data_IF_446491527546
#
_entry.id   IF_446491527546
#
_cell.length_a   1.000
_cell.length_b   1.000
_cell.length_c   1.000
_cell.angle_alpha   90.00
_cell.angle_beta   90.00
_cell.angle_gamma   90.00
#
_symmetry.space_group_name_H-M   'P 1'
#
loop_
_entity.id
_entity.type
_entity.pdbx_description
1 polymer ?
#
# COMPACT_ATOMS: atom_id res chain seq x y z
N UNK A 1 21.34 -1.15 3.20
CA UNK A 1 20.93 -2.00 3.94
C UNK A 1 21.41 -1.37 5.15
N UNK A 2 22.37 -0.61 5.88
CA UNK A 2 22.80 0.15 6.71
C UNK A 2 21.88 1.06 7.28
N UNK A 3 20.91 1.67 6.48
CA UNK A 3 19.53 2.41 6.73
C UNK A 3 18.61 1.76 7.62
N UNK A 4 18.64 0.85 7.20
CA UNK A 4 17.56 -0.45 8.00
C UNK A 4 17.36 -0.15 9.35
N UNK A 5 18.99 -0.25 9.93
CA UNK A 5 19.07 -0.24 11.56
C UNK A 5 19.78 0.80 11.98
N UNK A 6 19.60 1.48 11.10
CA UNK A 6 19.81 3.57 11.55
C UNK A 6 19.27 4.03 11.94
N UNK A 7 18.44 3.80 13.44
CA UNK A 7 17.20 4.31 14.17
C UNK A 7 17.52 6.11 14.45
N UNK A 8 16.63 6.36 13.92
CA UNK A 8 16.30 8.02 14.11
C UNK A 8 16.18 8.12 15.42
N UNK A 9 16.14 9.51 16.13
CA UNK A 9 15.42 10.06 17.29
C UNK A 9 14.54 10.33 17.00
N UNK A 10 14.18 11.31 16.19
CA UNK A 10 12.91 12.14 15.28
C UNK A 10 11.66 10.65 15.26
N UNK A 11 11.89 9.78 14.58
CA UNK A 11 10.99 8.57 14.13
C UNK A 11 11.96 6.97 14.46
N UNK A 12 12.10 6.53 15.49
CA UNK A 12 12.77 5.41 16.18
C UNK A 12 12.53 4.22 15.49
N UNK A 13 13.03 3.23 15.08
CA UNK A 13 13.11 2.43 14.47
C UNK A 13 12.56 0.79 15.13
N UNK A 14 10.88 0.59 14.71
CA UNK A 14 10.33 -0.67 15.60
C UNK A 14 11.44 -1.79 16.02
N UNK A 15 11.86 -1.98 16.89
CA UNK A 15 12.78 -2.98 17.21
C UNK A 15 13.93 -3.26 16.46
N UNK A 16 14.25 -1.77 16.28
CA UNK A 16 15.65 -1.30 15.99
C UNK A 16 15.95 -1.46 14.43
N UNK A 17 14.92 -1.55 13.39
CA UNK A 17 14.81 -2.23 12.17
C UNK A 17 13.69 -1.43 11.26
N UNK A 18 13.84 -0.42 10.42
CA UNK A 18 12.71 -0.23 9.95
C UNK A 18 12.15 -1.16 8.38
N UNK A 19 12.28 -2.12 8.31
CA UNK A 19 11.85 -2.99 7.14
C UNK A 19 10.54 -3.02 7.31
N UNK A 20 9.79 -3.23 8.08
CA UNK A 20 8.44 -3.23 8.28
C UNK A 20 7.81 -1.87 7.51
N UNK A 21 8.21 -1.13 8.16
CA UNK A 21 7.55 0.02 7.73
C UNK A 21 7.59 1.03 6.30
N UNK A 22 9.25 0.27 5.61
CA UNK A 22 10.12 0.25 3.99
C UNK A 22 8.75 -0.65 3.00
N UNK A 23 8.32 -1.94 3.56
CA UNK A 23 7.53 -2.99 3.30
C UNK A 23 6.40 -2.68 2.84
N UNK A 24 5.51 -1.92 4.03
CA UNK A 24 4.27 -1.14 4.09
C UNK A 24 4.35 0.01 3.21
N UNK A 25 5.04 0.65 3.27
CA UNK A 25 5.27 1.63 2.57
C UNK A 25 4.69 0.90 0.63
N UNK A 26 6.28 0.36 0.17
CA UNK A 26 6.17 -0.23 -0.88
C UNK A 26 4.90 -0.81 -1.48
N UNK A 27 3.83 -1.54 -0.26
CA UNK A 27 3.05 -2.20 -0.23
C UNK A 27 1.89 -1.44 -0.76
N UNK A 28 1.64 -0.39 0.12
CA UNK A 28 0.47 0.73 -0.27
C UNK A 28 1.14 1.75 -1.66
N UNK A 29 1.86 1.48 -1.87
CA UNK A 29 2.49 2.31 -3.20
C UNK A 29 2.02 1.20 -4.29
N UNK A 30 1.73 0.10 -4.32
CA UNK A 30 1.60 -1.01 -5.37
C UNK A 30 0.57 -1.50 -5.03
N UNK A 31 -0.47 -1.73 -3.78
CA UNK A 31 -1.66 -1.99 -3.56
C UNK A 31 -2.97 -1.04 -4.05
N UNK A 32 -2.69 0.25 -4.97
CA UNK A 32 -3.36 1.33 -5.47
C UNK A 32 -3.80 0.81 -6.59
N UNK A 33 -3.30 -0.16 -7.29
CA UNK A 33 -3.34 -0.61 -8.74
C UNK A 33 -4.70 -0.94 -8.98
N UNK A 34 -5.47 -1.06 -10.22
CA UNK A 34 -7.04 -1.35 -10.32
C UNK A 34 -6.98 -1.60 -11.74
N UNK A 35 -7.29 -2.54 -12.29
CA UNK A 35 -7.56 -3.52 -13.03
C UNK A 35 -8.29 -2.96 -14.08
N UNK A 36 -9.28 -2.18 -13.67
CA UNK A 36 -10.88 -1.75 -14.30
C UNK A 36 -10.31 -0.41 -15.35
N UNK A 37 -8.74 0.11 -15.28
CA UNK A 37 -8.85 1.20 -16.01
C UNK A 37 -7.17 1.48 -16.02
N UNK A 38 -5.87 0.00 -15.65
CA UNK A 38 -5.18 0.13 -15.16
C UNK A 38 -4.16 1.38 -14.79
N UNK A 39 -5.06 2.26 -14.04
CA UNK A 39 -4.64 3.05 -13.53
C UNK A 39 -3.84 2.48 -11.43
N UNK A 40 -3.63 3.71 -10.88
CA UNK A 40 -2.79 3.33 -9.73
C UNK A 40 -1.49 2.43 -9.83
N UNK A 41 -1.14 1.82 -8.29
CA UNK A 41 -0.27 1.24 -8.40
C UNK A 41 1.17 1.96 -8.25
N UNK A 42 2.60 1.57 -8.62
CA UNK A 42 3.70 1.80 -7.88
C UNK A 42 4.72 2.99 -9.12
N UNK A 43 4.25 3.04 -9.94
CA UNK A 43 4.97 3.25 -11.16
C UNK A 43 4.83 4.76 -11.33
N UNK A 44 4.54 5.89 -10.50
CA UNK A 44 4.20 7.31 -10.26
C UNK A 44 4.75 7.87 -9.40
N UNK A 45 4.78 7.40 -8.13
CA UNK A 45 5.04 8.08 -6.36
C UNK A 45 4.15 8.35 -6.44
N UNK A 46 2.67 8.06 -6.69
CA UNK A 46 1.51 8.88 -6.30
C UNK A 46 0.94 9.04 -5.36
N UNK A 47 1.60 8.06 -4.37
CA UNK A 47 1.08 8.05 -2.75
C UNK A 47 1.90 9.44 -2.28
N UNK A 48 2.80 9.98 -2.53
CA UNK A 48 3.06 11.53 -2.06
C UNK A 48 2.43 12.64 -2.15
N UNK A 49 1.19 12.49 -3.01
CA UNK A 49 -0.48 13.42 -3.31
C UNK A 49 -1.74 12.55 -3.26
N UNK A 50 -2.16 13.72 -2.94
CA UNK A 50 -3.63 13.69 -2.47
C UNK A 50 -4.39 13.09 -3.63
N UNK A 51 -5.64 11.98 -3.60
CA UNK A 51 -5.78 12.22 -2.16
C UNK A 51 -5.40 10.84 -1.23
N UNK A 52 -4.25 10.07 -1.79
CA UNK A 52 -3.79 8.55 -1.13
C UNK A 52 -2.50 9.61 0.09
N UNK A 53 -2.34 10.29 -0.05
CA UNK A 53 -1.20 10.38 1.40
C UNK A 53 -1.97 10.70 2.11
N UNK A 54 -3.36 11.34 2.29
CA UNK A 54 -4.60 11.68 3.22
C UNK A 54 -4.84 10.14 3.99
N UNK A 55 -4.92 9.32 3.12
CA UNK A 55 -6.14 8.33 3.73
C UNK A 55 -5.00 7.42 4.93
N UNK A 56 -6.66 7.20 5.88
CA UNK A 56 -5.97 6.77 6.93
C UNK A 56 -4.98 5.63 7.16
N UNK A 57 -5.15 4.67 5.90
CA UNK A 57 -4.07 3.79 5.60
C UNK A 57 -3.14 4.07 5.39
N UNK A 58 -2.82 5.14 4.97
CA UNK A 58 -0.86 5.73 4.66
C UNK A 58 -0.69 6.12 5.91
N UNK A 59 -1.41 6.49 7.38
CA UNK A 59 -0.84 6.93 8.48
C UNK A 59 0.55 6.66 8.43
N UNK A 60 1.59 7.82 8.91
CA UNK A 60 3.12 7.65 9.16
C UNK A 60 4.01 7.13 7.84
N UNK A 61 3.49 7.07 6.60
CA UNK A 61 4.40 6.98 5.43
C UNK A 61 4.68 8.35 5.68
N UNK A 62 4.49 9.31 5.37
CA UNK A 62 5.30 10.55 5.29
C UNK A 62 6.41 10.36 6.07
N UNK A 63 6.61 10.14 7.18
CA UNK A 63 7.73 9.75 7.89
C UNK A 63 8.95 8.56 6.90
N UNK A 64 8.10 7.75 6.51
CA UNK A 64 9.03 6.72 5.89
C UNK A 64 9.33 6.95 4.53
N UNK A 65 9.38 8.48 3.52
CA UNK A 65 9.60 9.45 2.71
C UNK A 65 10.35 10.12 3.28
N UNK A 66 10.22 10.47 4.32
CA UNK A 66 11.01 11.55 5.15
C UNK A 66 12.86 10.67 5.21
N UNK A 67 12.52 9.37 6.33
CA UNK A 67 13.52 8.65 6.43
C UNK A 67 14.64 8.30 5.20
N UNK A 68 13.82 8.26 3.95
CA UNK A 68 14.01 8.29 2.88
C UNK A 68 14.92 9.68 2.07
N UNK A 69 14.56 10.36 2.60
CA UNK A 69 15.38 11.70 2.06
C UNK A 69 16.66 11.72 1.94
N UNK A 70 17.63 11.66 2.55
CA UNK A 70 18.65 11.67 2.35
C UNK A 70 19.46 11.15 1.28
N UNK A 71 18.50 9.92 0.68
CA UNK A 71 19.21 8.92 -0.30
C UNK A 71 18.47 9.89 -1.29
N UNK A 72 17.44 10.27 -1.16
CA UNK A 72 16.91 10.73 -2.54
C UNK A 72 17.55 11.84 -3.04
N UNK A 73 17.81 12.72 -2.35
CA UNK A 73 18.89 13.85 -2.11
C UNK A 73 20.25 13.44 -2.95
N UNK A 74 20.90 12.35 -2.53
CA UNK A 74 21.91 12.23 -2.76
C UNK A 74 21.72 11.69 -4.37
N UNK A 75 20.56 11.10 -4.98
CA UNK A 75 21.14 10.38 -5.71
C UNK A 75 20.18 11.21 -7.07
N UNK A 76 19.37 12.65 -6.30
CA UNK A 76 18.61 13.49 -6.98
C UNK A 76 17.43 12.85 -8.40
N UNK A 77 17.85 13.53 -9.76
CA UNK A 77 16.63 12.91 -10.33
C UNK A 77 17.50 11.37 -10.92
N UNK A 78 18.13 11.05 -10.46
CA UNK A 78 18.89 9.42 -11.51
C UNK A 78 17.88 8.34 -10.23
N UNK A 79 17.51 8.82 -9.40
CA UNK A 79 16.13 7.83 -8.83
C UNK A 79 15.04 8.58 -8.18
N UNK A 80 13.73 8.05 -9.31
CA UNK A 80 12.60 8.81 -8.78
C UNK A 80 11.98 7.67 -7.57
N UNK A 81 11.45 8.68 -6.59
CA UNK A 81 10.43 7.89 -6.12
C UNK A 81 9.89 6.88 -5.57
N UNK A 82 9.12 6.82 -6.90
CA UNK A 82 8.42 5.69 -7.37
C UNK A 82 8.97 4.55 -7.18
N UNK A 83 10.70 4.02 -7.86
CA UNK A 83 11.90 3.28 -7.98
C UNK A 83 12.05 3.34 -6.13
N UNK A 84 12.70 4.44 -5.95
CA UNK A 84 12.80 4.25 -4.20
C UNK A 84 12.07 3.37 -3.46
N UNK A 85 10.40 3.83 -3.47
CA UNK A 85 9.82 2.87 -2.55
C UNK A 85 9.71 1.91 -3.23
N UNK A 86 9.74 1.30 -3.94
CA UNK A 86 10.09 -0.21 -4.26
C UNK A 86 11.53 -0.88 -4.20
N UNK A 87 12.71 -0.20 -4.38
CA UNK A 87 13.53 -0.51 -4.05
C UNK A 87 13.74 -0.70 -2.33
N UNK A 88 13.26 0.37 -1.64
CA UNK A 88 13.44 0.33 -0.35
C UNK A 88 12.82 -0.64 0.51
N UNK A 89 11.42 -1.34 -0.04
CA UNK A 89 10.53 -2.43 0.10
C UNK A 89 11.80 -4.03 -0.24
N UNK A 90 12.53 -4.22 -1.19
CA UNK A 90 13.19 -5.04 -1.50
C UNK A 90 13.98 -5.02 -0.76
N UNK A 91 14.92 -3.95 -0.04
CA UNK A 91 16.44 -3.88 0.19
C UNK A 91 16.02 -4.38 1.71
N UNK A 92 14.58 -4.21 2.28
CA UNK A 92 14.15 -4.69 3.70
C UNK A 92 14.27 -5.75 3.76
N UNK A 93 13.32 -6.57 2.41
CA UNK A 93 13.15 -8.03 2.62
C UNK A 93 15.08 -8.64 2.52
N UNK A 94 15.64 -8.14 1.72
CA UNK A 94 16.93 -8.80 1.69
C UNK A 94 18.14 -8.38 2.70
N UNK A 95 17.91 -7.00 3.78
CA UNK A 95 18.26 -6.75 5.35
C UNK A 95 17.92 -7.93 5.90
N UNK A 96 16.62 -8.34 6.18
CA UNK A 96 16.05 -9.55 6.89
C UNK A 96 16.72 -10.70 6.50
N UNK A 97 17.30 -10.81 5.14
CA UNK A 97 17.94 -12.39 5.18
C UNK A 97 16.95 -13.11 4.05
N UNK A 98 15.62 -12.29 3.53
CA UNK A 98 15.18 -12.90 1.94
C UNK A 98 15.70 -12.91 1.11
N UNK A 99 15.47 -13.83 -0.01
CA UNK A 99 15.93 -13.77 -1.26
C UNK A 99 14.82 -13.38 -2.43
N UNK A 100 15.09 -11.77 -2.96
CA UNK A 100 14.07 -11.30 -3.82
C UNK A 100 14.44 -11.99 -5.41
N UNK A 101 13.55 -11.40 -5.96
CA UNK A 101 13.20 -11.37 -7.33
C UNK A 101 14.38 -10.95 -8.46
N UNK A 102 14.47 -9.50 -7.51
CA UNK A 102 15.23 -8.43 -8.31
C UNK A 102 14.73 -7.45 -7.71
N UNK A 103 14.97 -5.99 -8.89
CA UNK A 103 14.14 -4.99 -9.25
C UNK A 103 14.83 -4.41 -10.83
N UNK A 104 13.35 -3.65 -10.75
CA UNK A 104 13.61 -3.16 -12.46
C UNK A 104 12.98 -1.79 -12.25
N UNK A 105 14.12 -0.71 -12.78
CA UNK A 105 13.78 0.91 -12.25
C UNK A 105 13.49 1.29 -13.19
N UNK A 106 13.49 2.68 -13.71
CA UNK A 106 12.86 3.94 -14.64
C UNK A 106 10.94 3.73 -14.88
N UNK A 107 10.71 3.65 -13.24
CA UNK A 107 9.27 4.32 -13.15
C UNK A 107 9.64 6.21 -13.31
N UNK A 108 8.93 6.97 -13.65
CA UNK A 108 9.03 7.98 -13.44
C UNK A 108 7.78 8.57 -12.75
N UNK A 109 8.90 9.37 -12.00
CA UNK A 109 7.99 10.62 -11.04
C UNK A 109 6.98 11.79 -11.22
N UNK A 110 5.91 11.77 -10.66
CA UNK A 110 4.89 12.61 -11.44
C UNK A 110 4.75 13.95 -10.40
N UNK A 111 5.24 15.05 -10.47
CA UNK A 111 4.79 15.86 -9.77
C UNK A 111 3.66 16.91 -9.67
N UNK A 112 2.44 16.54 -9.47
CA UNK A 112 1.61 16.87 -8.66
C UNK A 112 0.17 15.79 -8.91
N UNK A 113 -0.43 16.12 -7.99
CA UNK A 113 -1.89 14.78 -8.00
C UNK A 113 -2.30 14.85 -9.28
N UNK A 114 -3.11 13.52 -9.81
CA UNK A 114 -3.28 13.04 -10.77
C UNK A 114 -5.01 13.15 -10.92
N UNK A 115 -5.32 14.10 -11.37
CA UNK A 115 -6.23 14.75 -11.05
C UNK A 115 -7.35 13.67 -11.90
N UNK A 116 -7.23 13.32 -13.43
CA UNK A 116 -7.82 12.12 -13.86
C UNK A 116 -8.24 11.01 -13.49
N UNK A 117 -7.63 10.72 -12.13
CA UNK A 117 -7.85 9.26 -11.82
C UNK A 117 -9.21 9.58 -10.79
N UNK A 118 -10.43 9.10 -10.54
CA UNK A 118 -10.85 8.72 -9.67
C UNK A 118 -11.38 7.57 -8.62
N UNK A 119 -10.95 8.00 -7.06
CA UNK A 119 -10.39 7.34 -6.57
C UNK A 119 -11.94 6.83 -5.40
N UNK A 120 -13.56 7.20 -5.78
CA UNK A 120 -14.54 7.50 -5.54
C UNK A 120 -14.52 8.95 -4.78
N UNK A 121 -15.85 8.95 -4.13
CA UNK A 121 -16.20 10.52 -3.11
C UNK A 121 -15.54 10.41 -1.59
N UNK A 122 -15.15 10.92 -0.87
CA UNK A 122 -14.60 11.03 0.14
C UNK A 122 -15.75 10.43 1.24
N UNK A 123 -17.07 10.67 1.05
CA UNK A 123 -18.23 10.27 1.81
C UNK A 123 -18.44 8.49 1.48
N UNK A 124 -17.95 8.17 -0.09
CA UNK A 124 -18.15 6.77 0.25
C UNK A 124 -16.95 5.79 0.60
N UNK A 125 -15.85 6.66 0.86
CA UNK A 125 -14.25 5.97 1.37
C UNK A 125 -14.85 5.84 3.01
N UNK A 126 -15.49 6.83 3.58
CA UNK A 126 -16.13 6.64 5.07
C UNK A 126 -17.18 6.19 5.69
N UNK A 127 -18.23 5.37 4.50
CA UNK A 127 -19.68 4.62 4.31
C UNK A 127 -19.45 3.65 4.70
N UNK A 128 -19.73 2.99 5.81
CA UNK A 128 -20.27 1.24 6.06
C UNK A 128 -20.11 0.68 4.71
N UNK A 129 -19.54 -0.74 4.92
CA UNK A 129 -19.97 -1.70 4.03
C UNK A 129 -21.07 -2.04 3.08
N UNK A 130 -22.22 -1.89 3.89
CA UNK A 130 -23.66 -2.02 3.19
C UNK A 130 -24.08 -1.01 2.49
N UNK A 131 -23.24 0.46 2.08
CA UNK A 131 -23.49 1.27 1.63
C UNK A 131 -22.86 1.63 0.48
N UNK A 132 -21.55 0.94 0.35
CA UNK A 132 -20.50 0.44 -0.40
C UNK A 132 -20.81 -0.26 -1.72
N UNK A 133 -21.99 -1.19 -1.12
CA UNK A 133 -22.06 -2.87 -2.05
C UNK A 133 -23.64 -3.28 -2.19
N UNK A 134 -23.81 -3.62 -3.60
CA UNK A 134 -25.33 -3.58 -3.44
C UNK A 134 -26.02 -4.82 -2.55
N UNK A 135 -24.65 -5.41 -1.94
CA UNK A 135 -25.45 -6.49 -1.06
C UNK A 135 -23.79 -6.68 -0.60
N UNK A 136 -23.66 -6.86 0.92
CA UNK A 136 -22.66 -6.73 1.64
C UNK A 136 -22.61 -8.90 1.56
N UNK A 137 -22.12 -9.75 1.23
CA UNK A 137 -22.67 -11.03 0.87
C UNK A 137 -22.16 -11.32 -0.28
N UNK A 138 -22.40 -10.03 -1.11
CA UNK A 138 -21.91 -10.58 -2.16
C UNK A 138 -20.60 -9.63 -2.76
N UNK A 139 -19.19 -9.94 -2.46
CA UNK A 139 -18.81 -8.93 -2.74
C UNK A 139 -18.31 -8.54 -4.16
N UNK A 140 -18.38 -9.32 -4.99
CA UNK A 140 -18.69 -8.60 -6.86
C UNK A 140 -19.52 -7.86 -7.01
N UNK A 141 -19.78 -6.94 -5.86
CA UNK A 141 -21.30 -6.09 -6.51
C UNK A 141 -20.23 -4.66 -5.96
N UNK A 142 -19.08 -4.97 -5.48
CA UNK A 142 -18.35 -3.43 -5.03
C UNK A 142 -18.61 -2.50 -5.90
N UNK A 143 -18.65 -1.62 -5.55
CA UNK A 143 -18.53 -0.35 -6.59
C UNK A 143 -16.99 -0.22 -7.03
N UNK A 144 -16.72 -0.32 -8.34
CA UNK A 144 -15.97 0.42 -9.15
C UNK A 144 -15.23 1.59 -9.50
N UNK A 145 -14.35 2.42 -9.27
CA UNK A 145 -13.17 1.90 -9.48
C UNK A 145 -12.33 1.91 -8.17
N UNK A 146 -13.07 1.91 -7.12
CA UNK A 146 -12.41 2.08 -5.74
C UNK A 146 -11.39 1.24 -5.75
N UNK A 147 -10.08 1.04 -5.73
CA UNK A 147 -8.86 0.93 -5.03
C UNK A 147 -9.33 0.04 -3.57
N UNK A 148 -9.79 0.61 -2.87
CA UNK A 148 -9.66 0.72 -0.91
C UNK A 148 -11.20 -0.13 -0.79
N UNK A 149 -11.38 -0.59 0.23
CA UNK A 149 -12.98 -1.24 0.47
C UNK A 149 -13.52 -0.72 1.40
N UNK A 150 -12.93 0.23 2.07
CA UNK A 150 -13.55 0.85 2.99
C UNK A 150 -13.02 1.85 3.90
N UNK A 151 -12.78 3.32 3.80
CA UNK A 151 -12.06 4.05 4.65
C UNK A 151 -11.17 4.56 4.18
N UNK A 152 -10.78 4.71 3.04
CA UNK A 152 -9.24 4.89 2.37
C UNK A 152 -8.65 3.48 2.84
N UNK A 153 -8.91 2.56 3.30
CA UNK A 153 -8.15 1.35 3.38
C UNK A 153 -7.80 0.84 1.90
N UNK A 154 -6.08 0.65 1.74
CA UNK A 154 -5.81 -0.18 0.70
C UNK A 154 -6.91 -1.58 0.04
N UNK A 155 -6.88 -2.11 1.10
CA UNK A 155 -7.46 -3.93 0.83
C UNK A 155 -8.44 -3.95 1.78
N UNK A 156 -8.52 -4.17 3.10
CA UNK A 156 -9.26 -4.50 4.23
C UNK A 156 -9.56 -3.45 5.05
N UNK A 157 -10.41 -3.70 5.70
CA UNK A 157 -10.61 -3.04 7.52
C UNK A 157 -10.13 -4.20 8.63
N UNK A 158 -9.61 -3.79 8.75
CA UNK A 158 -8.79 -4.87 10.07
C UNK A 158 -9.57 -4.69 11.16
N UNK A 159 -10.89 -3.78 11.59
CA UNK A 159 -12.01 -4.50 12.52
C UNK A 159 -12.79 -5.32 11.58
N UNK A 160 -12.46 -5.64 10.84
CA UNK A 160 -13.68 -6.85 9.88
C UNK A 160 -14.74 -5.95 9.33
N UNK A 161 -15.41 -6.40 8.62
CA UNK A 161 -16.74 -5.78 7.95
C UNK A 161 -17.66 -5.19 8.45
N UNK A 162 -17.73 -3.54 8.48
CA UNK A 162 -18.59 -3.04 8.90
C UNK A 162 -18.56 -3.16 11.19
N UNK A 163 -17.15 -3.29 11.19
CA UNK A 163 -16.53 -3.56 12.53
C UNK A 163 -16.86 -4.55 13.06
N UNK A 164 -17.44 -5.69 12.55
CA UNK A 164 -17.80 -6.98 12.98
C UNK A 164 -16.59 -7.95 12.69
N UNK A 165 -15.63 -8.41 13.60
CA UNK A 165 -15.08 -9.78 13.36
C UNK A 165 -15.37 -10.97 12.71
N UNK A 166 -15.71 -10.96 11.40
CA UNK A 166 -16.19 -11.97 11.29
C UNK A 166 -15.37 -13.10 9.91
N UNK A 167 -14.12 -14.01 10.07
CA UNK A 167 -13.05 -13.91 9.31
C UNK A 167 -13.72 -14.31 7.64
N UNK A 168 -15.11 -14.68 7.72
CA UNK A 168 -15.17 -15.31 6.47
C UNK A 168 -15.55 -14.10 5.60
N UNK A 169 -16.47 -13.32 5.84
CA UNK A 169 -17.30 -12.17 5.45
C UNK A 169 -15.51 -10.96 5.02
N UNK A 170 -14.55 -11.41 5.71
CA UNK A 170 -13.37 -10.44 5.83
C UNK A 170 -12.35 -11.05 4.33
N UNK A 171 -12.53 -12.57 4.75
CA UNK A 171 -12.25 -13.21 3.59
C UNK A 171 -12.71 -13.18 2.39
N UNK A 172 -13.72 -12.86 2.09
CA UNK A 172 -14.81 -12.33 0.88
C UNK A 172 -14.25 -10.63 0.56
N UNK A 173 -14.53 -10.29 1.03
CA UNK A 173 -13.54 -8.90 0.72
C UNK A 173 -11.70 -8.07 0.39
N UNK A 174 -11.11 -9.63 1.15
CA UNK A 174 -9.80 -9.49 0.43
C UNK A 174 -9.52 -10.27 -0.83
N UNK A 175 -10.61 -11.39 -0.87
CA UNK A 175 -10.14 -11.75 -2.34
C UNK A 175 -10.69 -10.51 -3.62
N UNK A 176 -12.08 -10.04 -3.00
CA UNK A 176 -12.86 -8.95 -3.61
C UNK A 176 -11.53 -7.68 -4.31
N UNK A 177 -11.16 -7.37 -3.24
CA UNK A 177 -10.25 -6.25 -3.71
C UNK A 177 -8.63 -6.79 -4.00
N UNK A 178 -8.24 -7.78 -3.84
CA UNK A 178 -6.93 -8.60 -4.48
C UNK A 178 -7.60 -8.88 -5.75
N UNK A 179 -8.68 -9.48 -6.48
CA UNK A 179 -8.76 -9.61 -7.57
C UNK A 179 -8.87 -8.16 -8.30
N UNK A 180 -9.29 -6.88 -7.88
CA UNK A 180 -9.62 -5.76 -8.83
C UNK A 180 -7.98 -5.32 -8.83
N UNK A 181 -7.11 -6.07 -8.03
CA UNK A 181 -5.45 -5.21 -8.33
C UNK A 181 -4.88 -6.90 -9.59
N UNK A 182 -5.79 -7.54 -9.46
CA UNK A 182 -5.73 -8.70 -10.65
C UNK A 182 -4.55 -9.81 -10.22
N UNK A 183 -4.72 -10.17 -8.78
CA UNK A 183 -4.20 -11.18 -7.83
C UNK A 183 -5.28 -12.15 -7.79
N UNK A 184 -4.61 -13.58 -7.84
CA UNK A 184 -5.58 -14.95 -7.26
C UNK A 184 -5.41 -14.83 -6.22
N UNK A 185 -6.26 -16.37 -5.89
CA UNK A 185 -6.24 -16.60 -4.49
C UNK A 185 -4.88 -16.93 -3.69
N UNK A 186 -4.04 -17.63 -4.62
CA UNK A 186 -2.49 -17.93 -4.34
C UNK A 186 -1.70 -16.73 -4.22
N UNK A 187 -1.66 -15.79 -4.60
CA UNK A 187 -0.90 -14.67 -4.58
C UNK A 187 -1.52 -13.78 -4.06
N UNK A 188 -3.07 -13.88 -3.42
CA UNK A 188 -3.66 -13.20 -2.40
C UNK A 188 -2.73 -13.99 -0.84
N UNK A 189 -2.99 -14.93 -0.85
CA UNK A 189 -2.58 -15.66 0.45
C UNK A 189 -0.83 -15.74 0.26
N UNK A 190 0.03 -15.86 -0.50
CA UNK A 190 1.70 -15.26 -0.36
C UNK A 190 1.80 -14.23 -0.22
N UNK A 191 1.04 -12.76 -0.92
CA UNK A 191 1.40 -11.75 -0.46
C UNK A 191 0.91 -11.09 1.19
N UNK A 192 -0.58 -11.33 1.66
CA UNK A 192 -0.82 -11.44 2.84
C UNK A 192 0.15 -12.25 4.12
N UNK A 193 -0.09 -13.33 3.97
CA UNK A 193 0.32 -14.04 5.00
C UNK A 193 2.17 -13.86 4.87
N UNK A 194 2.52 -13.26 3.85
CA UNK A 194 4.19 -13.28 3.86
C UNK A 194 4.25 -11.95 4.09
N UNK A 195 3.82 -10.66 3.79
CA UNK A 195 3.95 -9.55 4.25
C UNK A 195 3.74 -9.33 5.85
N UNK A 196 3.25 -10.00 6.50
CA UNK A 196 2.14 -9.87 7.80
C UNK A 196 3.70 -10.99 8.73
N UNK A 197 4.30 -11.81 8.09
CA UNK A 197 5.42 -12.30 8.81
C UNK A 197 6.56 -11.14 9.14
N UNK A 198 6.49 -10.05 8.88
CA UNK A 198 7.54 -9.26 9.16
C UNK A 198 6.75 -7.65 9.52
N UNK A 199 7.42 -7.21 10.62
CA UNK A 199 6.94 -5.92 10.88
C UNK A 199 6.12 -5.85 12.52
N UNK A 200 5.06 -5.57 13.14
CA UNK A 200 4.26 -5.46 14.52
C UNK A 200 3.10 -4.70 13.94
N UNK A 201 1.95 -5.66 13.69
CA UNK A 201 0.80 -5.38 13.88
C UNK A 201 -0.22 -4.87 15.02
#
# INVERSE_FOLDING_TARGET
KTFMTDSQDWWPADWGHYGGLMIRMAWHSAGTYRLSDGRGGASTGNQRFSPLNSWPDNASLDKARRLLWPLKKKYGNKLSWADLFILAGNMAYESMGLKIYGFAGGREDIWHPEKDIYWGAEKEWLAPSDERYDNVEKPDTMENPLAAVQMGLIYVNPEGVNGIPDPLKTAAHVRETFARMAMDDEETAALTVGGHTVGKT
#
